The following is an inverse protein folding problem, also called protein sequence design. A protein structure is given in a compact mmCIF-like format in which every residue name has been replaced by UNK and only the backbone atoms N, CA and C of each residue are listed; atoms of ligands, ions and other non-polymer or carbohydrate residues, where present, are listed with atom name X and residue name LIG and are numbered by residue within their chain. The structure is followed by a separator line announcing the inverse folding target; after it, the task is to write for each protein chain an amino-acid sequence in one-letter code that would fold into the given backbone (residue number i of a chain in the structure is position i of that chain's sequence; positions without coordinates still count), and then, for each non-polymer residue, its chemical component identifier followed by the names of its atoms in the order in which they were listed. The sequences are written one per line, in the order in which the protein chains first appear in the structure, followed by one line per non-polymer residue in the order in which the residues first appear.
data_IF_633465340908
#
_entry.id   IF_633465340908
#
_cell.length_a   1.000
_cell.length_b   1.000
_cell.length_c   1.000
_cell.angle_alpha   90.00
_cell.angle_beta   90.00
_cell.angle_gamma   90.00
#
_symmetry.space_group_name_H-M   'P 1'
#
loop_
_entity.id
_entity.type
_entity.pdbx_description
1 polymer ?
#
# COMPACT_ATOMS: atom_id res chain seq x y z
N UNK A 1 49.05 4.50 29.07
CA UNK A 1 49.31 3.69 27.47
C UNK A 1 47.92 2.71 27.35
N UNK A 2 47.47 2.21 28.48
CA UNK A 2 46.52 1.19 28.29
C UNK A 2 44.82 1.44 28.09
N UNK A 3 44.79 3.16 29.15
CA UNK A 3 43.46 3.53 28.89
C UNK A 3 42.91 3.71 27.67
N UNK A 4 44.12 4.65 26.60
CA UNK A 4 43.12 4.82 25.32
C UNK A 4 42.50 3.55 24.72
N UNK A 5 42.95 2.48 24.68
CA UNK A 5 42.68 1.05 24.41
C UNK A 5 41.12 0.88 24.72
N UNK A 6 40.71 1.23 25.88
CA UNK A 6 39.48 0.61 26.55
C UNK A 6 38.67 2.01 25.84
N UNK A 7 38.84 3.04 25.89
CA UNK A 7 38.19 4.36 25.23
C UNK A 7 37.69 3.97 24.16
N UNK A 8 38.40 3.26 23.15
CA UNK A 8 38.17 3.13 21.55
C UNK A 8 37.14 2.02 21.15
N UNK A 9 37.20 0.85 22.44
CA UNK A 9 36.40 -0.54 22.58
C UNK A 9 35.05 -0.06 22.80
N UNK A 10 34.75 0.90 23.66
CA UNK A 10 33.86 1.25 24.08
C UNK A 10 33.38 2.16 23.31
N UNK A 11 33.77 2.92 22.69
CA UNK A 11 32.96 3.88 21.27
C UNK A 11 32.51 3.18 20.56
N UNK A 12 33.69 2.40 19.87
CA UNK A 12 33.15 1.49 18.82
C UNK A 12 31.76 0.24 19.02
N UNK A 13 31.58 -0.09 20.40
CA UNK A 13 30.84 -0.99 20.80
C UNK A 13 29.11 -0.03 20.62
N UNK A 14 29.37 1.43 21.23
CA UNK A 14 28.50 2.45 21.12
C UNK A 14 28.02 3.42 20.07
N UNK A 15 28.71 3.06 19.17
CA UNK A 15 28.97 3.50 17.62
C UNK A 15 28.10 2.18 17.02
N UNK A 16 28.22 1.09 17.21
CA UNK A 16 27.95 -0.40 16.62
C UNK A 16 26.11 -0.47 16.98
N UNK A 17 25.92 0.07 18.59
CA UNK A 17 24.40 -0.11 19.14
C UNK A 17 23.92 0.53 18.24
N UNK A 18 24.21 2.00 18.08
CA UNK A 18 23.67 3.40 17.09
C UNK A 18 23.20 2.96 15.65
N UNK A 19 23.90 2.37 15.20
CA UNK A 19 23.99 2.20 13.69
C UNK A 19 23.29 0.61 14.07
N UNK A 20 23.20 -0.27 14.67
CA UNK A 20 22.39 -1.16 14.50
C UNK A 20 20.69 -0.79 14.85
N UNK A 21 20.20 0.16 16.04
CA UNK A 21 19.36 1.07 16.24
C UNK A 21 18.62 1.75 15.01
N UNK A 22 19.67 2.52 14.41
CA UNK A 22 19.31 3.17 13.35
C UNK A 22 18.44 2.23 11.95
N UNK A 23 19.55 0.76 11.76
CA UNK A 23 19.14 0.04 11.16
C UNK A 23 17.89 -0.80 11.12
N UNK A 24 17.50 -1.06 12.26
CA UNK A 24 16.43 -1.59 13.10
C UNK A 24 15.15 -0.35 12.40
N UNK A 25 15.27 0.80 13.26
CA UNK A 25 14.35 1.94 12.59
C UNK A 25 14.14 2.39 11.00
N UNK A 26 15.15 2.37 10.26
CA UNK A 26 14.99 2.37 8.88
C UNK A 26 14.24 0.82 8.06
N UNK A 27 14.37 -0.47 8.45
CA UNK A 27 13.62 -1.21 8.73
C UNK A 27 12.51 -1.40 8.49
N UNK A 28 11.73 -0.96 9.53
CA UNK A 28 10.50 -0.53 10.33
C UNK A 28 9.82 0.99 9.45
N UNK A 29 10.95 1.65 8.85
CA UNK A 29 10.61 2.86 8.65
C UNK A 29 10.41 2.48 6.34
N UNK A 30 10.04 1.36 5.70
CA UNK A 30 10.46 1.27 4.85
C UNK A 30 9.43 2.15 3.72
N UNK A 31 9.74 3.19 3.73
CA UNK A 31 8.75 4.47 2.78
C UNK A 31 9.76 4.52 1.45
N UNK A 32 10.69 4.43 0.76
CA UNK A 32 11.28 3.77 -0.22
C UNK A 32 10.91 2.40 -1.52
N UNK A 33 10.19 2.58 -2.12
CA UNK A 33 10.64 2.02 -3.47
C UNK A 33 9.82 2.04 -4.20
N UNK A 34 9.56 1.91 -5.44
CA UNK A 34 8.58 2.14 -6.42
C UNK A 34 8.31 0.57 -7.20
N UNK A 35 7.96 -0.20 -6.06
CA UNK A 35 7.27 -1.82 -6.38
C UNK A 35 6.09 -1.68 -4.87
N UNK A 36 4.79 -1.14 -5.08
CA UNK A 36 4.38 -1.47 -4.06
C UNK A 36 3.56 -2.92 -3.61
N UNK A 37 4.92 -3.51 -3.37
CA UNK A 37 4.68 -5.04 -2.75
C UNK A 37 4.37 -4.98 -1.32
N UNK A 38 3.44 -6.15 -0.75
CA UNK A 38 2.91 -6.20 0.60
C UNK A 38 3.47 -7.65 0.95
N UNK A 39 4.71 -7.83 2.26
CA UNK A 39 4.96 -8.93 2.41
C UNK A 39 4.48 -9.02 3.58
N UNK A 40 3.52 -8.13 4.40
CA UNK A 40 2.49 -8.67 5.38
C UNK A 40 1.31 -7.81 5.49
N UNK A 41 0.34 -8.95 5.68
CA UNK A 41 -1.23 -8.31 5.49
C UNK A 41 -1.39 -8.62 6.77
N UNK A 42 -2.74 -7.46 6.96
CA UNK A 42 -3.74 -7.54 8.29
C UNK A 42 -4.50 -8.46 8.45
N UNK A 43 -4.36 -8.96 9.48
CA UNK A 43 -5.26 -10.48 9.72
C UNK A 43 -6.41 -10.50 10.56
N UNK A 44 -6.92 -9.12 10.73
CA UNK A 44 -7.89 -8.54 11.20
C UNK A 44 -8.70 -8.28 10.40
N UNK A 45 -10.00 -9.09 10.63
CA UNK A 45 -10.77 -8.20 9.47
C UNK A 45 -11.42 -6.35 9.87
N UNK A 46 -11.34 -5.91 8.57
CA UNK A 46 -11.49 -4.43 8.53
C UNK A 46 -12.71 -4.05 8.60
N UNK A 47 -14.23 -3.19 9.47
CA UNK A 47 -14.99 -2.58 8.98
C UNK A 47 -15.21 -2.03 7.59
N UNK A 48 -16.15 -2.11 6.47
CA UNK A 48 -16.02 -2.03 5.45
C UNK A 48 -16.53 -0.93 5.37
N UNK A 49 -17.06 -0.05 5.74
CA UNK A 49 -17.16 1.32 5.76
C UNK A 49 -15.93 2.87 6.22
N UNK A 50 -15.01 1.85 6.02
CA UNK A 50 -14.29 2.84 6.73
C UNK A 50 -13.04 2.76 5.04
N UNK A 51 -13.12 1.75 4.53
CA UNK A 51 -12.12 1.71 2.72
C UNK A 51 -12.76 2.64 2.53
N UNK A 52 -11.94 3.24 1.83
CA UNK A 52 -12.46 4.69 0.75
C UNK A 52 -12.00 4.04 -0.37
N UNK A 53 -10.97 3.12 -0.61
CA UNK A 53 -10.31 2.57 -2.21
C UNK A 53 -9.88 1.43 -2.03
N UNK A 54 -9.50 0.76 -3.11
CA UNK A 54 -8.14 -0.14 -3.17
C UNK A 54 -7.50 -0.16 -3.78
N UNK A 55 -6.27 -0.94 -4.46
CA UNK A 55 -5.25 -1.29 -5.13
C UNK A 55 -4.95 -2.30 -5.05
N UNK A 56 -4.34 -2.85 -6.19
CA UNK A 56 -3.72 -3.91 -6.52
C UNK A 56 -1.74 -3.73 -6.16
N UNK A 57 -1.40 -4.53 -5.91
CA UNK A 57 0.08 -4.66 -5.90
C UNK A 57 0.61 -4.92 -7.18
N UNK A 58 1.66 -4.11 -7.21
CA UNK A 58 2.51 -4.61 -8.64
C UNK A 58 2.90 -6.00 -9.27
N UNK A 59 2.61 -6.59 -10.51
CA UNK A 59 2.59 -8.08 -10.78
C UNK A 59 4.23 -8.33 -10.63
N UNK A 60 4.95 -7.39 -10.43
CA UNK A 60 6.26 -7.73 -10.08
C UNK A 60 6.75 -8.65 -8.41
N UNK A 61 6.22 -8.18 -7.91
CA UNK A 61 5.67 -8.89 -6.33
C UNK A 61 5.54 -10.07 -6.59
N UNK A 62 6.38 -10.94 -5.82
CA UNK A 62 6.22 -12.42 -5.37
C UNK A 62 5.31 -12.70 -5.13
N UNK A 63 4.25 -12.50 -4.11
CA UNK A 63 3.15 -12.17 -3.46
C UNK A 63 1.91 -11.24 -4.06
N UNK A 64 1.03 -12.15 -5.07
CA UNK A 64 -0.18 -11.25 -5.44
C UNK A 64 -0.76 -10.67 -3.85
N UNK A 65 -1.37 -9.04 -4.08
CA UNK A 65 -1.94 -8.25 -3.06
C UNK A 65 -2.89 -7.42 -2.94
N UNK A 66 -3.63 -6.71 -2.37
CA UNK A 66 -4.55 -6.05 -2.13
C UNK A 66 -3.73 -4.73 -1.37
N UNK A 67 -4.01 -3.35 -1.48
CA UNK A 67 -3.54 -2.38 -0.75
C UNK A 67 -5.10 -1.50 -0.09
N UNK A 68 -5.35 -1.62 0.91
CA UNK A 68 -6.26 -1.47 0.85
C UNK A 68 -6.48 0.82 1.99
N UNK A 69 -7.16 1.53 0.84
CA UNK A 69 -7.42 2.69 1.23
C UNK A 69 -8.15 3.12 2.35
N UNK A 70 -7.87 3.39 3.52
CA UNK A 70 -8.70 3.61 4.87
C UNK A 70 -8.40 5.16 4.70
N UNK A 71 -9.53 5.83 5.62
CA UNK A 71 -9.27 7.20 6.36
C UNK A 71 -7.78 7.51 7.03
N UNK A 72 -7.70 6.57 7.49
CA UNK A 72 -6.46 6.72 8.41
C UNK A 72 -5.25 6.39 7.98
N UNK A 73 -4.87 5.89 6.66
CA UNK A 73 -4.19 5.77 6.01
C UNK A 73 -4.48 3.87 4.95
N UNK A 74 -3.37 3.34 4.82
CA UNK A 74 -3.03 1.96 3.50
C UNK A 74 -2.79 1.08 4.35
N UNK A 75 -3.40 -0.43 4.10
CA UNK A 75 -3.57 -1.56 5.03
C UNK A 75 -3.35 -2.57 3.50
N UNK A 76 -2.34 -3.41 3.53
CA UNK A 76 -2.04 -4.44 2.83
C UNK A 76 -3.20 -5.34 3.56
N UNK A 77 -4.19 -6.32 2.64
CA UNK A 77 -4.93 -7.40 2.96
C UNK A 77 -4.49 -8.40 2.32
N UNK A 78 -4.94 -9.86 2.08
CA UNK A 78 -4.93 -10.75 1.36
C UNK A 78 -6.28 -11.03 0.32
N UNK A 79 -5.83 -10.93 -0.71
CA UNK A 79 -6.68 -11.23 -1.43
C UNK A 79 -7.06 -12.71 -1.52
N UNK A 80 -6.90 -13.75 -0.94
CA UNK A 80 -7.68 -15.45 -0.70
C UNK A 80 -8.50 -15.16 0.78
N UNK A 81 -8.67 -14.18 1.64
CA UNK A 81 -9.55 -13.86 2.64
C UNK A 81 -10.98 -13.20 1.99
N UNK A 82 -12.05 -14.41 2.20
CA UNK A 82 -13.37 -13.93 1.78
C UNK A 82 -13.85 -12.66 2.64
N UNK A 83 -13.42 -11.90 3.26
CA UNK A 83 -13.31 -10.52 3.87
C UNK A 83 -12.89 -9.99 3.00
N UNK A 84 -12.20 -10.04 2.51
CA UNK A 84 -11.14 -9.17 1.84
C UNK A 84 -11.54 -9.03 0.15
N UNK A 85 -12.19 -9.77 -0.01
CA UNK A 85 -13.18 -10.21 -1.61
C UNK A 85 -14.02 -8.97 -1.37
N UNK A 86 -14.70 -9.33 -0.25
CA UNK A 86 -16.04 -9.18 0.02
C UNK A 86 -15.89 -7.07 -0.37
N UNK A 87 -14.73 -7.02 0.21
CA UNK A 87 -14.90 -5.45 0.20
C UNK A 87 -14.28 -5.22 -1.30
N UNK A 88 -13.82 -5.47 -1.70
CA UNK A 88 -13.20 -4.96 -3.30
C UNK A 88 -14.72 -5.28 -4.13
N UNK A 89 -15.79 -6.18 -3.98
CA UNK A 89 -16.52 -6.13 -4.62
C UNK A 89 -17.61 -5.02 -4.55
N UNK A 90 -17.51 -4.46 -3.23
CA UNK A 90 -18.11 -3.61 -2.60
C UNK A 90 -17.60 -2.17 -3.29
N UNK A 91 -16.54 -1.99 -3.32
CA UNK A 91 -15.60 -0.74 -4.41
C UNK A 91 -15.71 -0.93 -5.35
N UNK A 92 -16.00 -2.05 -6.11
CA UNK A 92 -16.50 -1.51 -7.83
C UNK A 92 -17.60 -1.90 -8.44
N UNK A 93 -18.54 -1.78 -7.17
CA UNK A 93 -20.14 -1.67 -7.98
C UNK A 93 -20.10 0.02 -7.34
N UNK A 94 -19.34 -0.02 -6.67
CA UNK A 94 -19.57 1.25 -6.17
C UNK A 94 -19.07 2.60 -7.50
N UNK A 95 -17.99 1.89 -7.54
CA UNK A 95 -17.29 2.71 -8.83
C UNK A 95 -18.17 2.15 -10.21
N UNK A 96 -18.30 1.43 -10.29
CA UNK A 96 -19.76 1.60 -11.91
C UNK A 96 -21.01 2.61 -11.56
N UNK A 97 -21.37 2.45 -10.45
CA UNK A 97 -22.75 3.58 -10.32
C UNK A 97 -22.09 4.46 -10.17
N UNK A 98 -20.98 4.98 -9.71
CA UNK A 98 -20.24 6.70 -9.74
C UNK A 98 -20.43 6.67 -11.26
N UNK A 99 -19.64 5.26 -12.30
CA UNK A 99 -19.60 5.94 -13.38
C UNK A 99 -20.25 5.74 -14.12
N UNK A 100 -21.65 4.66 -13.98
CA UNK A 100 -22.76 5.51 -14.04
C UNK A 100 -23.43 6.93 -14.30
N UNK A 101 -24.08 7.21 -13.38
CA UNK A 101 -24.06 8.54 -13.18
C UNK A 101 -23.63 9.71 -13.49
N UNK A 102 -22.10 9.31 -13.93
CA UNK A 102 -21.14 10.31 -14.55
C UNK A 102 -21.46 10.48 -15.67
N UNK A 103 -21.68 9.50 -16.86
CA UNK A 103 -22.44 8.92 -18.24
C UNK A 103 -23.88 9.56 -18.14
N UNK A 104 -24.29 9.20 -17.22
CA UNK A 104 -26.07 10.37 -17.28
C UNK A 104 -26.08 11.91 -17.09
N UNK A 105 -24.98 12.43 -16.81
CA UNK A 105 -24.81 13.97 -16.52
C UNK A 105 -23.95 14.26 -17.70
N UNK A 106 -23.27 13.14 -18.03
CA UNK A 106 -22.35 14.22 -19.64
C UNK A 106 -23.05 13.81 -20.83
N UNK A 107 -24.44 13.49 -20.95
CA UNK A 107 -25.12 13.56 -21.98
C UNK A 107 -24.81 12.27 -22.84
N UNK A 108 -25.69 12.03 -24.07
CA UNK A 108 -25.48 11.13 -24.99
C UNK A 108 -23.84 11.59 -25.48
N UNK A 109 -22.90 10.82 -25.63
CA UNK A 109 -21.64 11.09 -26.15
C UNK A 109 -21.85 11.80 -28.00
N UNK A 110 -21.00 12.88 -28.10
CA UNK A 110 -21.55 13.01 -29.56
C UNK A 110 -21.36 13.24 -30.72
N UNK A 111 -21.86 11.68 -31.00
CA UNK A 111 -21.09 10.84 -32.29
C UNK A 111 -20.59 12.55 -33.42
N UNK A 112 -19.51 12.89 -33.33
CA UNK A 112 -18.63 13.03 -34.29
C UNK A 112 -19.07 12.21 -35.33
N UNK A 113 -19.57 12.88 -37.26
CA UNK A 113 -19.77 11.81 -37.87
C UNK A 113 -18.42 11.92 -38.53
N UNK A 114 -17.83 10.51 -38.87
CA UNK A 114 -16.86 10.23 -39.02
C UNK A 114 -17.14 9.99 -40.77
N UNK A 115 -16.27 11.55 -41.58
CA UNK A 115 -16.58 11.56 -42.74
C UNK A 115 -15.70 10.27 -43.31
N UNK A 116 -15.94 10.01 -44.14
CA UNK A 116 -16.16 8.67 -45.21
C UNK A 116 -14.73 9.38 -46.13
N UNK A 117 -14.03 8.31 -46.33
CA UNK A 117 -12.95 8.52 -47.92
C UNK A 117 -13.53 6.76 -48.12
#
# INVERSE_FOLDING_TARGET
MMMMMMMKKSVFLVICTLLFSSLAVFASQSIFGPEECCFNHVQKRLPKNNVQDYRWTDRKCAKESVILVMRKGELCADPTEEWVMRIIRDQDRKKERLRATATATAGPPRVSPQYSE
#
